data_IF_850644426280
#
_entry.id   IF_850644426280
#
_cell.length_a   1.000
_cell.length_b   1.000
_cell.length_c   1.000
_cell.angle_alpha   90.00
_cell.angle_beta   90.00
_cell.angle_gamma   90.00
#
_symmetry.space_group_name_H-M   'P 1'
#
loop_
_entity.id
_entity.type
_entity.pdbx_description
1 polymer ?
#
# COMPACT_ATOMS: atom_id res chain seq x y z
N UNK A 1 -26.27 -10.52 -8.48
CA UNK A 1 -25.37 -9.95 -8.38
C UNK A 1 -25.40 -9.48 -9.64
N UNK A 2 -25.08 -8.30 -10.44
CA UNK A 2 -24.70 -7.90 -11.41
C UNK A 2 -23.39 -8.44 -12.07
N UNK A 3 -23.35 -8.31 -13.76
CA UNK A 3 -22.13 -8.80 -14.29
C UNK A 3 -20.87 -7.91 -14.07
N UNK A 4 -21.17 -6.33 -13.69
CA UNK A 4 -19.87 -5.53 -13.15
C UNK A 4 -19.81 -5.57 -11.68
N UNK A 5 -20.59 -6.03 -10.94
CA UNK A 5 -20.04 -6.34 -9.39
C UNK A 5 -19.78 -7.11 -9.18
N UNK A 6 -19.74 -8.17 -10.14
CA UNK A 6 -19.04 -9.42 -9.88
C UNK A 6 -17.05 -9.16 -10.80
N UNK A 7 -17.05 -8.74 -11.94
CA UNK A 7 -15.75 -8.02 -12.26
C UNK A 7 -15.06 -7.16 -11.46
N UNK A 8 -15.97 -5.92 -10.66
CA UNK A 8 -15.30 -4.91 -9.85
C UNK A 8 -14.65 -6.19 -8.43
N UNK A 9 -15.32 -7.40 -8.02
CA UNK A 9 -15.05 -7.96 -6.87
C UNK A 9 -13.80 -8.66 -7.46
N UNK A 10 -13.54 -9.25 -8.54
CA UNK A 10 -12.23 -9.83 -8.94
C UNK A 10 -11.16 -9.22 -9.24
N UNK A 11 -11.30 -7.71 -9.86
CA UNK A 11 -10.55 -7.39 -9.50
C UNK A 11 -9.99 -6.61 -8.44
N UNK A 12 -11.03 -6.40 -7.60
CA UNK A 12 -10.36 -6.23 -5.98
C UNK A 12 -9.62 -7.51 -4.96
N UNK A 13 -10.07 -8.32 -5.55
CA UNK A 13 -9.46 -9.81 -4.81
C UNK A 13 -7.80 -9.74 -5.36
N UNK A 14 -7.53 -10.01 -6.65
CA UNK A 14 -6.56 -9.44 -7.69
C UNK A 14 -5.72 -8.84 -7.39
N UNK A 15 -6.01 -7.30 -7.36
CA UNK A 15 -4.86 -6.55 -6.40
C UNK A 15 -4.93 -6.32 -5.08
N UNK A 16 -5.70 -6.67 -4.09
CA UNK A 16 -5.32 -7.47 -3.16
C UNK A 16 -4.11 -8.03 -3.19
N UNK A 17 -4.19 -9.63 -3.71
CA UNK A 17 -3.05 -10.83 -3.53
C UNK A 17 -1.46 -10.41 -4.36
N UNK A 18 -2.10 -9.04 -5.21
CA UNK A 18 -0.82 -8.58 -5.79
C UNK A 18 -0.12 -8.02 -4.55
N UNK A 19 -1.00 -6.69 -3.56
CA UNK A 19 0.17 -6.58 -2.42
C UNK A 19 -0.18 -7.17 -1.27
N UNK A 20 -0.64 -8.12 -1.36
CA UNK A 20 -0.17 -8.92 -0.29
C UNK A 20 1.39 -9.76 -0.66
N UNK A 21 1.69 -10.13 -2.12
CA UNK A 21 3.05 -10.89 -2.73
C UNK A 21 3.51 -10.05 -2.46
N UNK A 22 3.70 -8.80 -2.89
CA UNK A 22 4.46 -7.41 -2.55
C UNK A 22 5.35 -7.05 -1.07
N UNK A 23 4.11 -7.02 -0.60
CA UNK A 23 4.70 -7.32 1.41
C UNK A 23 5.99 -8.47 1.38
N UNK A 24 5.13 -9.86 1.01
CA UNK A 24 6.13 -10.94 1.68
C UNK A 24 7.18 -10.80 0.69
N UNK A 25 7.46 -10.20 -0.46
CA UNK A 25 8.66 -10.30 -0.70
C UNK A 25 9.91 -9.45 -0.52
N UNK A 26 8.86 -7.77 0.16
CA UNK A 26 9.55 -7.18 0.71
C UNK A 26 10.26 -7.46 1.73
N UNK A 27 9.52 -8.42 2.28
CA UNK A 27 9.57 -8.89 3.93
C UNK A 27 10.78 -10.02 3.75
N UNK A 28 11.09 -10.94 3.00
CA UNK A 28 12.07 -11.22 2.50
C UNK A 28 13.12 -11.23 2.16
N UNK A 29 13.57 -10.29 1.58
CA UNK A 29 14.48 -9.53 0.83
C UNK A 29 15.11 -8.29 2.46
N UNK A 30 14.38 -7.62 3.50
CA UNK A 30 14.25 -7.54 4.14
C UNK A 30 14.92 -8.56 5.13
N UNK A 31 14.35 -9.74 5.37
CA UNK A 31 15.06 -10.62 6.71
C UNK A 31 16.79 -10.86 6.22
N UNK A 32 16.80 -11.01 4.48
CA UNK A 32 18.10 -11.41 4.12
C UNK A 32 19.02 -10.73 4.35
N UNK A 33 18.96 -9.21 3.91
CA UNK A 33 19.50 -7.79 4.29
C UNK A 33 19.97 -7.96 5.95
N UNK A 34 18.76 -8.16 6.85
CA UNK A 34 19.19 -8.01 8.18
C UNK A 34 20.06 -9.30 8.63
N UNK A 35 20.43 -11.10 8.06
CA UNK A 35 21.01 -11.39 8.36
C UNK A 35 22.07 -11.52 8.00
N UNK A 36 22.32 -11.25 6.74
CA UNK A 36 23.18 -10.40 6.28
C UNK A 36 23.96 -9.24 7.20
N UNK A 37 23.51 -7.93 7.66
CA UNK A 37 23.77 -7.25 8.42
C UNK A 37 24.40 -7.99 10.06
N UNK A 38 23.62 -8.92 10.56
CA UNK A 38 23.72 -9.41 11.40
C UNK A 38 25.95 -10.07 11.40
N UNK A 39 25.29 -10.91 10.26
CA UNK A 39 27.13 -11.57 9.84
C UNK A 39 27.85 -10.52 10.11
N UNK A 40 28.19 -9.60 9.33
CA UNK A 40 28.95 -8.51 9.11
C UNK A 40 29.13 -8.10 9.91
N UNK A 41 28.59 -7.63 11.12
CA UNK A 41 28.36 -6.93 12.41
C UNK A 41 29.68 -7.85 13.11
N UNK A 42 29.39 -8.91 13.23
CA UNK A 42 29.75 -10.33 14.06
C UNK A 42 31.59 -10.10 13.61
N UNK A 43 31.36 -10.30 12.14
CA UNK A 43 32.73 -10.38 11.73
C UNK A 43 33.46 -9.10 11.83
N UNK A 44 32.78 -8.20 12.39
CA UNK A 44 33.24 -6.86 11.91
C UNK A 44 33.90 -6.57 14.00
N UNK A 45 33.14 -7.63 14.78
CA UNK A 45 33.36 -7.67 16.25
C UNK A 45 34.40 -8.22 16.37
N UNK A 46 34.95 -9.31 15.43
CA UNK A 46 36.19 -10.52 15.57
C UNK A 46 37.27 -9.97 14.69
N UNK A 47 36.48 -8.85 14.21
CA UNK A 47 38.54 -8.45 13.27
C UNK A 47 39.50 -8.00 14.08
N UNK A 48 40.50 -8.27 13.78
CA UNK A 48 41.38 -7.46 14.25
C UNK A 48 42.40 -6.83 13.72
N UNK A 49 41.76 -6.47 12.31
CA UNK A 49 43.02 -6.24 11.18
C UNK A 49 42.04 -4.55 10.60
N UNK A 50 42.62 -3.58 10.32
CA UNK A 50 41.96 -2.62 10.23
C UNK A 50 41.28 -2.61 8.73
N UNK A 51 42.44 -2.97 7.99
CA UNK A 51 41.93 -3.28 6.13
C UNK A 51 40.78 -4.07 6.51
N UNK A 52 40.83 -5.25 7.36
CA UNK A 52 39.56 -6.29 7.17
C UNK A 52 38.29 -5.13 7.77
N UNK A 53 38.62 -4.78 9.12
CA UNK A 53 37.40 -3.56 9.34
C UNK A 53 36.78 -2.85 8.27
N UNK A 54 37.67 -2.08 7.69
CA UNK A 54 37.17 -0.93 6.83
C UNK A 54 36.28 -1.80 5.36
N UNK A 55 36.94 -3.21 4.92
CA UNK A 55 35.86 -3.90 3.87
C UNK A 55 34.81 -3.96 4.67
N UNK A 56 34.56 -4.97 5.69
CA UNK A 56 33.52 -4.93 6.29
C UNK A 56 32.54 -3.87 7.04
N UNK A 57 33.04 -2.72 6.72
CA UNK A 57 32.29 -1.48 6.96
C UNK A 57 31.88 -0.59 5.81
N UNK A 58 32.21 -1.02 4.33
CA UNK A 58 32.02 -0.57 3.15
C UNK A 58 30.79 -1.27 3.21
N UNK A 59 30.98 -3.27 3.25
CA UNK A 59 29.66 -4.52 2.81
C UNK A 59 28.68 -4.01 3.83
N UNK A 60 28.90 -3.29 5.09
CA UNK A 60 27.94 -3.10 5.85
C UNK A 60 26.76 -1.68 5.57
N UNK A 61 28.04 -0.54 4.54
CA UNK A 61 27.15 0.78 4.38
C UNK A 61 26.20 0.10 3.24
N UNK A 62 26.71 -1.09 1.82
CA UNK A 62 25.61 -1.43 0.86
C UNK A 62 24.75 -2.35 0.87
N UNK A 63 24.70 -3.13 2.32
CA UNK A 63 23.51 -3.24 2.83
C UNK A 63 22.60 -2.67 3.28
N UNK A 64 22.88 -1.08 4.17
CA UNK A 64 22.41 -0.45 4.75
C UNK A 64 21.89 0.61 3.55
N UNK A 65 22.49 0.42 2.34
CA UNK A 65 22.22 1.18 0.83
C UNK A 65 20.70 0.16 0.24
N UNK A 66 20.71 -1.05 0.25
CA UNK A 66 20.29 -2.08 -0.22
C UNK A 66 18.65 -1.91 0.34
N UNK A 67 19.00 -1.85 2.15
CA UNK A 67 17.43 -1.41 2.97
C UNK A 67 17.08 -0.34 2.68
N UNK A 68 17.32 1.13 2.12
CA UNK A 68 16.99 2.48 2.06
C UNK A 68 16.12 2.09 0.79
N UNK A 69 16.94 1.21 -0.09
CA UNK A 69 15.77 0.97 -2.17
C UNK A 69 15.24 0.43 -1.70
N UNK A 70 14.87 -0.92 -0.68
CA UNK A 70 13.75 -2.09 -0.10
C UNK A 70 12.34 -0.93 0.28
N UNK A 71 12.85 -0.18 1.09
CA UNK A 71 12.49 0.67 2.02
C UNK A 71 11.68 2.03 0.68
N UNK A 72 12.39 2.47 0.02
CA UNK A 72 11.43 3.43 -0.95
C UNK A 72 10.54 2.32 -2.02
N UNK A 73 11.14 1.82 -2.34
CA UNK A 73 9.82 0.60 -2.72
C UNK A 73 8.88 0.36 -1.92
N UNK A 74 9.02 -0.18 -0.72
CA UNK A 74 7.43 -0.24 0.54
C UNK A 74 6.84 1.45 -0.20
N UNK A 75 7.67 2.05 0.25
CA UNK A 75 6.53 3.56 0.48
C UNK A 75 6.13 4.00 -0.50
N UNK A 76 6.86 3.47 -1.82
CA UNK A 76 6.07 4.01 -3.45
C UNK A 76 5.10 3.17 -3.60
N UNK A 77 4.89 1.33 -3.33
CA UNK A 77 4.00 0.70 -3.65
C UNK A 77 2.50 1.01 -2.49
N UNK A 78 2.94 1.56 -1.53
CA UNK A 78 1.53 1.87 -0.52
C UNK A 78 1.11 3.21 -0.32
N UNK A 79 2.45 4.33 -1.25
CA UNK A 79 1.39 5.15 -1.87
C UNK A 79 0.33 4.74 -3.21
N UNK A 80 0.85 4.01 -4.21
CA UNK A 80 -0.07 3.51 -5.39
C UNK A 80 -0.78 2.53 -4.55
N UNK A 81 -0.99 1.91 -3.68
CA UNK A 81 -2.43 1.45 -3.22
C UNK A 81 -3.56 2.43 -2.32
N UNK A 82 -2.75 3.07 -2.10
CA UNK A 82 -3.74 4.30 -1.10
C UNK A 82 -4.54 5.10 -2.53
N UNK A 83 -3.96 5.37 -3.35
CA UNK A 83 -4.61 6.19 -4.32
C UNK A 83 -5.36 5.61 -5.44
N UNK A 84 -5.49 4.07 -5.15
CA UNK A 84 -6.34 3.40 -5.88
C UNK A 84 -7.40 3.39 -5.42
N UNK A 85 -7.42 3.21 -3.83
CA UNK A 85 -8.28 2.78 -2.88
C UNK A 85 -9.00 4.23 -3.16
N UNK A 86 -8.29 5.41 -2.81
CA UNK A 86 -8.98 6.71 -3.16
C UNK A 86 -9.82 6.78 -4.39
N UNK A 87 -9.52 6.79 -6.04
CA UNK A 87 -9.91 6.49 -7.06
C UNK A 87 -11.36 5.80 -6.79
N UNK A 88 -11.18 4.01 -6.59
CA UNK A 88 -12.19 3.77 -6.29
C UNK A 88 -13.22 3.77 -5.61
N UNK A 89 -13.09 4.81 -4.63
CA UNK A 89 -13.94 5.43 -4.25
C UNK A 89 -14.33 6.91 -4.35
N UNK A 90 -13.65 7.48 -4.75
CA UNK A 90 -14.04 9.00 -6.01
C UNK A 90 -15.35 8.21 -6.49
N UNK A 91 -15.33 6.85 -7.80
CA UNK A 91 -15.61 6.16 -8.63
C UNK A 91 -16.83 5.95 -8.08
N UNK A 92 -17.08 5.02 -6.62
CA UNK A 92 -18.00 4.62 -6.49
C UNK A 92 -19.32 5.96 -5.82
N UNK A 93 -18.64 7.01 -5.69
CA UNK A 93 -19.02 8.09 -5.10
C UNK A 93 -20.14 9.10 -6.56
N UNK A 94 -19.36 8.92 -8.00
CA UNK A 94 -19.62 9.32 -8.95
C UNK A 94 -20.74 8.53 -9.69
N UNK A 95 -20.74 7.43 -9.73
CA UNK A 95 -21.73 6.08 -10.12
C UNK A 95 -22.92 6.33 -8.78
N UNK A 96 -22.73 6.40 -7.83
CA UNK A 96 -23.89 6.74 -6.56
C UNK A 96 -24.32 8.20 -7.18
N UNK A 97 -23.96 9.46 -7.34
CA UNK A 97 -24.22 10.52 -7.42
C UNK A 97 -24.96 10.33 -9.46
N UNK A 98 -24.81 9.90 -10.40
CA UNK A 98 -25.51 9.77 -11.50
C UNK A 98 -26.64 8.59 -11.32
N UNK A 99 -26.53 7.30 -10.66
CA UNK A 99 -27.55 6.70 -10.40
C UNK A 99 -29.11 7.54 -9.81
N UNK A 100 -28.77 8.82 -9.03
CA UNK A 100 -30.07 9.66 -8.89
C UNK A 100 -30.55 10.19 -10.04
N UNK A 101 -29.66 10.76 -11.05
CA UNK A 101 -29.92 11.82 -11.42
C UNK A 101 -30.25 10.90 -12.81
N UNK A 102 -30.55 9.53 -13.25
CA UNK A 102 -31.17 8.67 -13.63
C UNK A 102 -32.69 8.43 -13.86
N UNK A 103 -32.84 8.18 -11.93
CA UNK A 103 -33.55 7.66 -11.12
C UNK A 103 -34.56 8.91 -10.24
N UNK A 104 -34.30 9.90 -9.77
CA UNK A 104 -35.16 10.68 -9.40
C UNK A 104 -35.44 12.05 -9.55
N UNK A 105 -36.35 12.49 -10.04
CA UNK A 105 -36.93 13.84 -9.52
C UNK A 105 -36.02 14.60 -8.68
N UNK A 106 -34.79 15.28 -8.89
CA UNK A 106 -34.19 15.92 -8.30
C UNK A 106 -35.09 16.84 -6.62
N UNK A 107 -35.51 17.25 -7.41
CA UNK A 107 -36.56 17.98 -5.96
C UNK A 107 -37.75 17.22 -4.88
N UNK A 108 -37.45 15.47 -5.52
CA UNK A 108 -37.94 14.66 -4.88
C UNK A 108 -37.07 14.28 -3.47
N UNK A 109 -36.14 14.06 -3.67
CA UNK A 109 -34.46 13.22 -2.63
C UNK A 109 -34.31 14.47 -1.73
N UNK A 110 -34.43 16.02 -2.84
CA UNK A 110 -34.05 16.99 -1.74
C UNK A 110 -35.14 17.54 -0.83
N UNK A 111 -36.69 16.87 -0.61
CA UNK A 111 -37.54 16.98 -0.09
C UNK A 111 -37.11 15.64 1.23
N UNK A 112 -36.72 14.67 0.85
CA UNK A 112 -36.18 13.93 1.52
C UNK A 112 -35.37 13.95 2.79
N UNK A 113 -34.27 14.44 2.27
CA UNK A 113 -33.13 14.89 2.98
C UNK A 113 -33.31 16.33 3.65
N UNK A 114 -34.13 17.38 3.45
CA UNK A 114 -34.54 17.86 3.94
C UNK A 114 -35.35 17.45 4.63
N UNK A 115 -36.33 16.88 5.10
CA UNK A 115 -37.20 16.10 6.24
C UNK A 115 -36.93 15.43 6.98
N UNK A 116 -35.96 14.67 6.58
CA UNK A 116 -34.77 14.19 7.69
C UNK A 116 -33.72 14.65 8.58
N UNK A 117 -33.73 15.56 7.64
CA UNK A 117 -32.69 17.11 8.57
C UNK A 117 -33.48 17.59 9.35
N UNK A 118 -34.76 17.76 9.17
CA UNK A 118 -35.58 18.84 10.29
C UNK A 118 -35.97 17.93 11.26
N UNK A 119 -35.85 16.38 11.80
CA UNK A 119 -36.15 15.57 12.81
C UNK A 119 -35.15 15.77 13.58
N UNK A 120 -33.98 16.56 13.58
CA UNK A 120 -33.12 16.80 14.70
C UNK A 120 -34.17 18.05 15.56
N UNK A 121 -34.34 18.13 16.52
CA UNK A 121 -34.95 18.31 17.63
C UNK A 121 -36.91 17.95 17.89
#
# INVERSE_FOLDING_TARGET
>A
MSEAKKRQCQLDLITYAAQIEQYNQTSNQMSDISKNLQKLQTKLQQSKDIKESTDIGNAINLEVAKLQVVKGQMDLANANYETQRRIKEDQAIQDYAESFKKGANYSEVMKEVKKNNQLEW
#
